data_IF_958976636232
#
_entry.id   IF_958976636232
#
_cell.length_a   1.000
_cell.length_b   1.000
_cell.length_c   1.000
_cell.angle_alpha   90.00
_cell.angle_beta   90.00
_cell.angle_gamma   90.00
#
_symmetry.space_group_name_H-M   'P 1'
#
loop_
_entity.id
_entity.type
_entity.pdbx_description
1 polymer ?
#
# COMPACT_ATOMS: atom_id res chain seq x y z
N UNK A 1 -5.74 -18.83 14.83
CA UNK A 1 -5.66 -17.19 14.72
C UNK A 1 -6.60 -16.90 12.93
N UNK A 2 -7.34 -15.69 13.60
CA UNK A 2 -8.25 -15.25 12.28
C UNK A 2 -7.54 -14.88 11.60
N UNK A 3 -7.87 -15.62 10.10
CA UNK A 3 -7.13 -15.26 8.93
C UNK A 3 -7.58 -13.66 8.35
N UNK A 4 -8.65 -13.12 8.46
CA UNK A 4 -9.16 -11.95 8.29
C UNK A 4 -8.44 -11.35 7.71
N UNK A 5 -8.08 -10.52 6.56
CA UNK A 5 -7.47 -9.47 6.11
C UNK A 5 -8.58 -8.07 6.56
N UNK A 6 -9.88 -8.18 6.83
CA UNK A 6 -10.82 -7.40 7.34
C UNK A 6 -10.72 -7.08 8.70
N UNK A 7 -10.33 -7.90 9.50
CA UNK A 7 -10.12 -7.39 11.23
C UNK A 7 -8.99 -6.55 11.69
N UNK A 8 -9.57 -5.47 11.80
CA UNK A 8 -8.57 -4.30 12.16
C UNK A 8 -7.76 -4.40 13.06
N UNK A 9 -7.74 -5.48 14.22
CA UNK A 9 -7.36 -5.80 15.37
C UNK A 9 -6.33 -7.00 15.02
N UNK A 10 -5.01 -7.60 15.85
CA UNK A 10 -4.71 -8.39 15.77
C UNK A 10 -3.23 -7.76 15.35
N UNK A 11 -2.52 -8.91 15.21
CA UNK A 11 -1.01 -9.72 14.68
C UNK A 11 -0.57 -10.48 13.44
N UNK A 12 0.16 -10.18 12.39
CA UNK A 12 0.11 -10.88 11.64
C UNK A 12 1.43 -11.44 11.36
N UNK A 13 1.87 -13.13 10.83
CA UNK A 13 3.13 -13.19 10.69
C UNK A 13 3.79 -13.14 9.24
N UNK A 14 4.79 -12.84 8.81
CA UNK A 14 5.87 -12.46 8.15
C UNK A 14 5.04 -13.60 6.39
N UNK A 15 4.99 -14.15 6.45
CA UNK A 15 4.41 -15.02 5.32
C UNK A 15 3.15 -14.81 5.00
N UNK A 16 1.94 -14.47 5.99
CA UNK A 16 0.75 -13.72 5.69
C UNK A 16 1.05 -11.85 5.43
N UNK A 17 1.62 -11.34 5.87
CA UNK A 17 2.30 -10.21 5.62
C UNK A 17 2.70 -10.05 3.92
N UNK A 18 3.17 -10.84 3.48
CA UNK A 18 3.68 -10.95 1.98
C UNK A 18 2.47 -11.22 1.24
N UNK A 19 2.07 -12.82 1.25
CA UNK A 19 0.51 -13.30 0.68
C UNK A 19 -0.58 -11.90 0.31
N UNK A 20 -0.87 -11.23 1.67
CA UNK A 20 -1.68 -9.94 1.63
C UNK A 20 -1.20 -9.40 0.53
N UNK A 21 -0.60 -9.03 1.11
CA UNK A 21 0.31 -8.13 0.27
C UNK A 21 0.49 -8.07 -1.75
N UNK A 22 0.93 -9.25 -1.85
CA UNK A 22 0.38 -9.84 -3.25
C UNK A 22 -0.88 -9.86 -3.93
N UNK A 23 -1.99 -10.48 -2.62
CA UNK A 23 -3.13 -10.33 -3.57
C UNK A 23 -3.53 -9.03 -3.54
N UNK A 24 -3.15 -8.14 -2.48
CA UNK A 24 -3.80 -6.71 -2.73
C UNK A 24 -3.30 -5.67 -3.94
N UNK A 25 -2.12 -5.85 -4.34
CA UNK A 25 -1.45 -5.59 -5.30
C UNK A 25 -1.79 -5.74 -6.25
N UNK A 26 -1.94 -7.35 -6.85
CA UNK A 26 -2.49 -7.75 -7.60
C UNK A 26 -4.12 -7.05 -7.85
N UNK A 27 -4.64 -6.74 -7.19
CA UNK A 27 -6.12 -6.44 -7.15
C UNK A 27 -6.09 -5.06 -7.07
N UNK A 28 -5.50 -4.10 -6.97
CA UNK A 28 -4.76 -2.70 -7.15
C UNK A 28 -4.87 -2.58 -8.35
N UNK A 29 -3.55 -3.58 -9.13
CA UNK A 29 -3.39 -3.37 -10.62
C UNK A 29 -4.47 -3.83 -11.53
N UNK A 30 -5.36 -4.92 -11.14
CA UNK A 30 -6.27 -4.97 -12.12
C UNK A 30 -7.74 -3.66 -11.70
N UNK A 31 -8.25 -3.51 -10.91
CA UNK A 31 -8.86 -2.52 -10.78
C UNK A 31 -8.73 -1.47 -11.50
N UNK A 32 -7.20 -0.75 -11.23
CA UNK A 32 -6.72 0.12 -11.86
C UNK A 32 -7.08 0.20 -13.24
N UNK A 33 -6.19 -0.96 -14.26
CA UNK A 33 -6.41 -0.66 -15.19
C UNK A 33 -8.14 -0.94 -15.92
N UNK A 34 -9.07 -1.44 -15.64
CA UNK A 34 -10.49 -1.57 -15.64
C UNK A 34 -10.88 -0.33 -15.60
N UNK A 35 -10.64 0.60 -13.93
CA UNK A 35 -11.04 1.65 -14.02
C UNK A 35 -10.77 2.94 -15.22
N UNK A 36 -9.42 2.65 -15.35
CA UNK A 36 -8.94 3.49 -16.28
C UNK A 36 -9.32 3.60 -17.85
N UNK A 37 -9.73 2.28 -18.09
CA UNK A 37 -10.43 2.04 -18.85
C UNK A 37 -11.79 2.18 -19.39
N UNK A 38 -12.60 2.19 -18.64
CA UNK A 38 -14.06 2.70 -18.33
C UNK A 38 -13.74 4.60 -18.59
N UNK A 39 -12.83 4.82 -17.50
CA UNK A 39 -12.87 6.39 -17.59
C UNK A 39 -12.36 7.19 -18.87
N UNK A 40 -11.28 6.55 -19.32
CA UNK A 40 -10.76 7.00 -20.70
C UNK A 40 -11.92 6.97 -21.78
N UNK A 41 -13.37 6.06 -21.64
CA UNK A 41 -13.80 6.52 -22.53
C UNK A 41 -15.71 7.14 -22.43
N UNK A 42 -15.11 7.56 -20.95
CA UNK A 42 -16.33 8.77 -20.31
C UNK A 42 -15.31 9.52 -19.35
N UNK A 43 -15.39 11.01 -20.21
CA UNK A 43 -14.09 11.74 -19.25
C UNK A 43 -15.33 12.43 -17.69
N UNK A 44 -16.66 12.54 -18.11
CA UNK A 44 -17.41 12.74 -17.04
C UNK A 44 -17.30 11.85 -15.79
N UNK A 45 -16.46 10.58 -15.98
CA UNK A 45 -16.50 9.55 -15.01
C UNK A 45 -14.65 9.37 -14.31
N UNK A 46 -14.21 10.80 -14.68
CA UNK A 46 -12.83 10.36 -14.98
C UNK A 46 -12.30 10.23 -13.08
N UNK A 47 -13.51 10.98 -12.38
CA UNK A 47 -12.97 10.29 -10.61
C UNK A 47 -13.38 9.38 -10.09
N UNK A 48 -14.20 8.54 -11.03
CA UNK A 48 -14.73 7.21 -10.70
C UNK A 48 -13.13 5.95 -10.27
N UNK A 49 -12.35 6.46 -10.89
CA UNK A 49 -11.24 5.23 -10.48
C UNK A 49 -10.50 5.61 -8.94
N UNK A 50 -10.63 7.19 -8.72
CA UNK A 50 -9.89 7.82 -7.81
C UNK A 50 -10.57 6.50 -6.15
N UNK A 51 -11.83 6.70 -6.28
CA UNK A 51 -12.51 5.85 -5.02
C UNK A 51 -12.20 4.37 -4.56
N UNK A 52 -12.41 3.71 -5.65
CA UNK A 52 -11.85 2.23 -5.62
C UNK A 52 -10.14 1.92 -5.02
N UNK A 53 -9.54 2.95 -5.69
CA UNK A 53 -8.04 3.15 -5.47
C UNK A 53 -8.03 3.48 -3.98
N UNK A 54 -8.23 4.27 -3.49
CA UNK A 54 -8.51 4.85 -2.22
C UNK A 54 -8.14 3.62 -1.23
N UNK A 55 -9.79 3.16 -1.64
CA UNK A 55 -10.23 2.11 -0.86
C UNK A 55 -8.78 0.99 -0.34
N UNK A 56 -8.30 0.71 -1.45
CA UNK A 56 -7.29 -0.48 -1.65
C UNK A 56 -6.27 0.52 -0.66
N UNK A 57 -5.93 1.29 -0.93
CA UNK A 57 -4.69 2.15 0.21
C UNK A 57 -5.32 1.76 1.48
N UNK A 58 -6.30 2.15 2.04
CA UNK A 58 -6.50 1.31 2.78
C UNK A 58 -6.63 0.32 3.87
N UNK A 59 -7.02 -0.26 2.59
CA UNK A 59 -6.32 -2.06 3.22
C UNK A 59 -4.77 -2.28 3.51
N UNK A 60 -4.09 -1.88 2.41
CA UNK A 60 -2.25 -1.65 1.72
C UNK A 60 -2.19 -1.08 3.92
N UNK A 61 -3.12 -0.09 3.97
CA UNK A 61 -2.53 0.47 5.42
C UNK A 61 -3.21 -0.52 6.58
N UNK A 62 -4.01 -1.56 6.80
CA UNK A 62 -4.20 -2.09 7.61
C UNK A 62 -3.38 -3.14 7.72
N UNK A 63 -2.72 -3.77 6.44
CA UNK A 63 -1.58 -4.77 6.64
C UNK A 63 -0.21 -4.57 7.08
N UNK A 64 -0.22 -2.88 6.79
CA UNK A 64 0.93 -2.41 7.13
C UNK A 64 1.38 -2.50 8.92
N UNK A 65 -0.24 -1.61 9.26
CA UNK A 65 -0.05 -1.65 10.61
C UNK A 65 -0.47 -3.01 11.81
N UNK A 66 -1.04 -4.02 10.98
CA UNK A 66 -0.96 -5.47 11.55
C UNK A 66 0.81 -5.79 11.89
N UNK A 67 1.31 -5.62 10.39
CA UNK A 67 2.96 -6.04 11.03
C UNK A 67 3.79 -5.53 11.39
N UNK A 68 3.55 -3.88 11.60
CA UNK A 68 4.25 -3.08 12.73
C UNK A 68 4.25 -2.93 13.93
N UNK A 69 2.61 -3.69 14.26
CA UNK A 69 2.00 -3.23 15.17
C UNK A 69 2.71 -5.59 15.93
N UNK A 70 3.13 -6.33 15.23
CA UNK A 70 4.03 -7.49 15.18
C UNK A 70 5.37 -6.91 15.71
N UNK A 71 5.75 -5.90 15.59
CA UNK A 71 7.27 -5.81 15.47
C UNK A 71 7.30 -4.74 16.80
N UNK A 72 6.49 -3.88 17.49
CA UNK A 72 6.70 -3.07 18.31
C UNK A 72 5.61 -3.43 19.32
N UNK A 73 4.56 -3.46 19.15
CA UNK A 73 3.51 -3.60 20.11
C UNK A 73 2.74 -2.42 20.38
N UNK A 74 3.37 -1.28 20.18
CA UNK A 74 2.64 0.12 20.12
C UNK A 74 1.58 0.44 19.04
N UNK A 75 -0.31 0.47 19.24
CA UNK A 75 -1.25 0.85 18.96
C UNK A 75 -0.64 2.30 18.11
N UNK A 76 -0.19 3.38 18.74
CA UNK A 76 -0.67 4.13 17.78
C UNK A 76 0.73 4.86 16.84
N UNK A 77 2.02 4.34 17.26
CA UNK A 77 2.94 4.22 16.59
C UNK A 77 3.12 3.32 15.33
N UNK A 78 1.95 2.27 15.45
CA UNK A 78 1.82 1.65 14.29
C UNK A 78 0.96 2.14 13.50
N UNK A 79 -0.01 2.53 14.18
CA UNK A 79 -1.15 3.45 13.15
C UNK A 79 -0.60 4.32 12.20
N UNK A 80 0.32 5.52 12.83
CA UNK A 80 1.29 6.64 12.28
C UNK A 80 1.78 5.63 11.48
N UNK A 81 3.35 4.88 11.52
CA UNK A 81 3.74 4.26 10.76
C UNK A 81 3.32 3.69 9.16
N UNK A 82 2.19 3.22 9.93
CA UNK A 82 1.39 2.52 8.17
C UNK A 82 0.42 3.57 7.74
N UNK A 83 -0.10 4.72 7.71
CA UNK A 83 -0.26 5.85 7.01
C UNK A 83 0.55 6.31 6.25
N UNK A 84 2.10 6.82 6.71
CA UNK A 84 3.19 6.70 6.50
C UNK A 84 3.23 5.73 5.33
N UNK A 85 3.40 4.27 5.68
CA UNK A 85 4.03 3.86 4.66
C UNK A 85 2.82 3.34 3.52
N UNK A 86 1.31 3.74 3.57
CA UNK A 86 0.57 3.27 2.85
C UNK A 86 0.35 4.35 1.74
N UNK A 87 0.83 5.64 2.39
CA UNK A 87 0.34 6.90 1.69
C UNK A 87 1.43 7.61 1.23
N UNK A 88 2.29 6.73 1.15
CA UNK A 88 3.87 7.03 0.65
C UNK A 88 3.81 8.13 -0.43
N UNK A 89 3.30 7.63 -1.55
CA UNK A 89 2.85 8.28 -3.12
C UNK A 89 2.54 9.64 -3.08
N UNK A 90 1.52 9.90 -1.83
CA UNK A 90 0.80 11.36 -1.69
C UNK A 90 2.18 11.99 -0.95
N UNK A 91 2.31 11.49 -0.03
CA UNK A 91 3.84 11.99 0.49
C UNK A 91 4.62 12.41 -0.10
N UNK A 92 5.13 12.05 -1.64
CA UNK A 92 6.40 11.90 -1.76
C UNK A 92 6.12 12.88 -3.56
N UNK A 93 4.75 12.41 -3.77
CA UNK A 93 4.42 12.97 -5.20
C UNK A 93 4.47 14.92 -5.46
N UNK A 94 4.07 15.14 -4.30
CA UNK A 94 4.69 16.67 -4.50
C UNK A 94 5.82 17.22 -4.19
N UNK A 95 6.75 16.07 -3.44
CA UNK A 95 8.33 16.95 -3.86
C UNK A 95 9.10 16.27 -4.97
N UNK A 96 8.36 15.55 -5.47
CA UNK A 96 9.03 15.14 -6.71
C UNK A 96 9.10 16.22 -7.36
N UNK A 97 10.21 16.34 -7.93
CA UNK A 97 10.15 17.83 -8.92
C UNK A 97 9.05 17.25 -10.28
N UNK A 98 8.87 18.46 -10.83
CA UNK A 98 8.50 18.39 -12.19
C UNK A 98 9.64 17.77 -13.32
N UNK A 99 10.02 16.40 -12.89
CA UNK A 99 11.08 15.97 -13.38
C UNK A 99 10.49 15.49 -15.00
N UNK A 100 10.80 15.84 -15.91
CA UNK A 100 10.46 15.53 -17.88
C UNK A 100 10.83 14.01 -17.63
N UNK A 101 10.00 13.72 -18.61
CA UNK A 101 9.99 12.61 -19.34
C UNK A 101 10.95 11.62 -19.59
N UNK A 102 11.51 11.43 -18.76
CA UNK A 102 12.14 9.98 -18.07
C UNK A 102 11.75 8.68 -17.81
N UNK A 103 11.65 7.89 -18.94
CA UNK A 103 11.75 6.57 -18.18
C UNK A 103 12.35 5.90 -17.05
N UNK A 104 13.42 5.85 -16.79
CA UNK A 104 14.04 5.68 -15.49
C UNK A 104 13.61 6.19 -14.30
N UNK A 105 13.01 7.36 -14.12
CA UNK A 105 12.48 7.98 -12.77
C UNK A 105 10.94 7.32 -12.95
N UNK A 106 10.45 7.50 -13.80
CA UNK A 106 9.14 6.25 -13.58
C UNK A 106 9.05 5.45 -12.72
N UNK A 107 10.29 4.22 -13.52
CA UNK A 107 10.67 3.03 -12.60
C UNK A 107 11.49 3.19 -11.12
N UNK A 108 11.89 4.07 -11.19
CA UNK A 108 12.50 4.17 -9.84
C UNK A 108 11.44 4.54 -9.17
N UNK A 109 10.65 5.58 -9.27
CA UNK A 109 9.58 5.74 -8.06
C UNK A 109 8.23 4.62 -7.88
N UNK A 110 8.12 4.14 -9.09
CA UNK A 110 7.43 2.68 -8.96
C UNK A 110 8.22 1.99 -7.68
N UNK A 111 9.55 1.15 -7.95
CA UNK A 111 9.84 0.90 -6.97
C UNK A 111 9.99 0.81 -5.41
N UNK A 112 10.54 2.73 -5.70
CA UNK A 112 10.27 3.28 -4.29
C UNK A 112 8.66 3.06 -3.71
N UNK A 113 7.63 3.13 -4.40
CA UNK A 113 6.47 2.91 -3.81
C UNK A 113 5.70 1.70 -3.57
N UNK A 114 5.91 0.67 -4.43
CA UNK A 114 5.47 -0.23 -4.04
C UNK A 114 6.57 -1.62 -3.63
N UNK A 115 7.61 -1.61 -3.73
CA UNK A 115 8.34 -2.15 -3.78
C UNK A 115 9.44 -2.20 -2.01
N UNK A 116 9.54 -0.46 -2.00
CA UNK A 116 10.53 -0.56 -0.58
C UNK A 116 9.72 -0.57 0.71
N UNK A 117 8.59 0.13 0.64
CA UNK A 117 7.84 -0.01 2.18
C UNK A 117 7.24 -1.57 2.56
N UNK A 118 7.25 -2.64 1.94
CA UNK A 118 6.57 -3.88 2.24
C UNK A 118 7.98 -4.66 2.13
N UNK A 119 9.23 -4.22 1.62
CA UNK A 119 10.55 -5.18 1.85
C UNK A 119 10.78 -4.14 3.05
N UNK A 120 10.81 -3.39 3.53
CA UNK A 120 11.56 -2.88 5.02
C UNK A 120 10.50 -3.75 5.80
N UNK A 121 8.88 -3.86 5.66
CA UNK A 121 8.21 -4.61 6.79
C UNK A 121 8.33 -5.80 6.97
N UNK A 122 9.12 -6.48 5.78
CA UNK A 122 9.38 -7.98 5.95
C UNK A 122 10.62 -8.18 6.66
N UNK A 123 11.81 -7.33 6.51
CA UNK A 123 13.08 -7.41 7.01
C UNK A 123 12.55 -7.58 8.49
N UNK A 124 11.65 -6.51 8.97
CA UNK A 124 12.12 -5.86 10.59
C UNK A 124 11.33 -7.46 10.95
N UNK A 125 12.28 -7.88 12.23
CA UNK A 125 12.22 -8.96 12.86
C UNK A 125 10.69 -8.85 13.94
N UNK A 126 9.58 -9.85 13.79
CA UNK A 126 8.62 -9.87 14.82
C UNK A 126 9.34 -9.70 16.05
N UNK A 127 8.59 -9.39 17.32
CA UNK A 127 9.22 -9.13 18.27
C UNK A 127 9.45 -10.94 18.96
N UNK A 128 9.92 -11.43 19.66
CA UNK A 128 9.83 -12.67 19.80
C UNK A 128 9.23 -12.68 21.01
N UNK A 129 8.03 -12.72 21.30
CA UNK A 129 7.39 -12.45 22.70
C UNK A 129 7.50 -13.59 23.83
#
# INVERSE_FOLDING_TARGET
MSNNIFNPKGRIDRSTFIINYIILTTLYILIGIGLFTIAKNNYKLALLPIIPLFMMKILFTFNYKKRIFDCWNNLTASIILAIVFGFDAEIISPLLPKIGNSVWLFFLTVVLLFVVPPAILVCLPSRED
#
